data_IF_279468516512
#
_entry.id   IF_279468516512
#
_cell.length_a   1.000
_cell.length_b   1.000
_cell.length_c   1.000
_cell.angle_alpha   90.00
_cell.angle_beta   90.00
_cell.angle_gamma   90.00
#
_symmetry.space_group_name_H-M   'P 1'
#
loop_
_entity.id
_entity.type
_entity.pdbx_description
1 polymer ?
#
# COMPACT_ATOMS: atom_id res chain seq x y z
N UNK A 1 -4.08 -11.83 19.64
CA UNK A 1 -4.89 -12.56 18.22
C UNK A 1 -6.23 -12.53 18.12
N UNK A 2 -7.08 -13.43 19.35
CA UNK A 2 -8.78 -13.81 19.50
C UNK A 2 -9.81 -12.76 19.38
N UNK A 3 -9.04 -11.35 19.69
CA UNK A 3 -10.12 -10.44 20.19
C UNK A 3 -10.18 -9.61 18.34
N UNK A 4 -9.26 -10.01 17.44
CA UNK A 4 -9.17 -9.47 15.83
C UNK A 4 -10.21 -10.58 15.00
N UNK A 5 -9.82 -11.95 15.40
CA UNK A 5 -11.06 -13.04 14.74
C UNK A 5 -12.61 -12.96 15.27
N UNK A 6 -12.85 -12.39 16.42
CA UNK A 6 -14.21 -11.96 16.69
C UNK A 6 -14.73 -10.80 15.81
N UNK A 7 -14.26 -9.99 15.77
CA UNK A 7 -14.79 -8.56 14.95
C UNK A 7 -14.76 -9.27 13.46
N UNK A 8 -14.34 -10.18 13.17
CA UNK A 8 -14.21 -10.21 11.53
C UNK A 8 -15.67 -11.49 11.47
N UNK A 9 -15.31 -12.39 12.49
CA UNK A 9 -16.85 -12.95 12.54
C UNK A 9 -17.89 -12.62 13.10
N UNK A 10 -18.09 -11.28 13.95
CA UNK A 10 -19.30 -10.81 14.39
C UNK A 10 -19.85 -9.88 13.16
N UNK A 11 -19.05 -9.40 11.98
CA UNK A 11 -18.84 -9.00 10.54
C UNK A 11 -18.86 -6.97 11.35
N UNK A 12 -18.32 -6.84 12.63
CA UNK A 12 -18.15 -5.43 13.28
C UNK A 12 -17.12 -4.69 12.15
N UNK A 13 -16.90 -4.52 11.65
CA UNK A 13 -15.95 -3.70 10.68
C UNK A 13 -15.68 -2.19 10.92
N UNK A 14 -16.36 -1.66 11.58
CA UNK A 14 -16.27 -0.39 12.70
C UNK A 14 -14.87 -1.06 13.75
N UNK A 15 -14.77 -1.83 14.64
CA UNK A 15 -14.64 -1.94 16.04
C UNK A 15 -13.09 -2.48 15.29
N UNK A 16 -13.36 -3.43 14.27
CA UNK A 16 -11.79 -3.82 13.61
C UNK A 16 -10.64 -2.84 13.41
N UNK A 17 -11.54 -1.95 12.48
CA UNK A 17 -10.85 -1.15 11.91
C UNK A 17 -10.46 -0.42 13.17
N UNK A 18 -10.87 0.41 14.32
CA UNK A 18 -10.39 1.23 15.94
C UNK A 18 -9.50 0.26 16.07
N UNK A 19 -8.93 -1.18 16.42
CA UNK A 19 -8.40 -1.93 16.92
C UNK A 19 -7.10 -1.78 16.06
N UNK A 20 -7.51 -1.98 14.59
CA UNK A 20 -6.32 -2.00 14.04
C UNK A 20 -5.60 -0.75 14.10
N UNK A 21 -6.55 0.58 14.03
CA UNK A 21 -6.20 1.82 14.32
C UNK A 21 -4.90 2.08 15.60
N UNK A 22 -5.56 1.40 16.85
CA UNK A 22 -5.13 1.45 18.04
C UNK A 22 -3.88 0.55 18.13
N UNK A 23 -3.41 -0.34 17.55
CA UNK A 23 -1.86 -1.24 17.35
C UNK A 23 -1.35 -0.36 16.58
N UNK A 24 -1.44 0.09 15.40
CA UNK A 24 -0.69 0.87 14.64
C UNK A 24 -0.29 2.39 14.64
N UNK A 25 -0.99 2.71 15.60
CA UNK A 25 -1.13 4.31 16.25
C UNK A 25 -1.89 5.30 15.17
N UNK A 26 -1.90 6.63 14.97
CA UNK A 26 -2.39 7.54 14.27
C UNK A 26 -1.36 6.77 12.49
N UNK A 27 -1.86 6.96 11.69
CA UNK A 27 -2.05 6.48 10.13
C UNK A 27 -0.67 7.28 9.71
N UNK A 28 0.05 7.77 9.77
CA UNK A 28 1.13 8.58 9.67
C UNK A 28 1.17 8.35 8.03
N UNK A 29 0.20 9.60 7.38
CA UNK A 29 0.11 10.46 5.83
C UNK A 29 1.11 10.83 5.75
N UNK A 30 2.26 9.75 5.40
CA UNK A 30 3.42 10.57 4.95
C UNK A 30 2.53 10.60 3.22
N UNK A 31 1.99 11.54 2.72
CA UNK A 31 1.79 11.32 1.47
C UNK A 31 2.73 11.78 0.72
N UNK A 32 3.95 10.51 0.62
CA UNK A 32 5.35 10.47 -0.38
C UNK A 32 4.99 11.29 -1.43
N UNK A 33 5.23 11.82 -2.30
CA UNK A 33 5.32 12.24 -3.72
C UNK A 33 6.41 11.29 -3.89
N UNK A 34 5.68 10.49 -5.51
CA UNK A 34 6.44 9.71 -5.90
C UNK A 34 7.77 10.65 -7.11
N UNK A 35 9.00 10.03 -6.75
CA UNK A 35 10.28 10.66 -7.02
C UNK A 35 9.99 10.08 -8.37
N UNK A 36 10.36 10.68 -9.23
CA UNK A 36 11.13 10.20 -10.94
C UNK A 36 12.07 9.12 -10.68
N UNK A 37 12.76 8.34 -11.91
CA UNK A 37 13.74 7.49 -12.04
C UNK A 37 14.87 8.02 -11.62
N UNK A 38 14.92 9.70 -11.52
CA UNK A 38 16.29 10.44 -11.35
C UNK A 38 16.22 11.21 -9.88
N UNK A 39 15.34 10.70 -9.05
CA UNK A 39 15.30 11.30 -8.15
C UNK A 39 14.89 12.53 -8.15
N UNK A 40 14.00 13.23 -8.93
CA UNK A 40 13.60 14.45 -9.23
C UNK A 40 12.14 14.44 -8.92
N UNK A 41 11.33 15.65 -8.05
CA UNK A 41 10.16 15.55 -7.92
C UNK A 41 9.28 16.04 -9.28
N UNK A 42 8.22 15.43 -9.76
CA UNK A 42 7.64 15.54 -11.07
C UNK A 42 6.57 16.87 -10.36
N UNK A 43 6.34 18.09 -11.24
CA UNK A 43 6.08 19.24 -10.86
C UNK A 43 4.30 19.40 -11.90
N UNK A 44 4.46 18.91 -12.86
CA UNK A 44 3.61 19.12 -14.24
C UNK A 44 2.49 17.45 -13.56
N UNK A 45 1.01 17.74 -13.79
CA UNK A 45 0.26 16.71 -13.78
C UNK A 45 0.13 15.62 -14.47
N UNK A 46 0.65 15.60 -15.29
CA UNK A 46 0.73 14.16 -16.82
C UNK A 46 2.26 13.52 -16.58
N UNK A 47 3.41 15.03 -15.81
CA UNK A 47 4.22 13.42 -15.56
C UNK A 47 4.12 12.90 -14.20
N UNK A 48 3.09 13.34 -12.99
CA UNK A 48 2.83 13.39 -11.70
C UNK A 48 1.78 11.55 -12.51
N UNK A 49 1.36 11.82 -13.30
CA UNK A 49 0.51 10.61 -13.61
C UNK A 49 0.86 9.45 -14.17
N UNK A 50 1.57 9.92 -15.37
CA UNK A 50 2.56 8.79 -15.68
C UNK A 50 3.70 8.18 -14.99
N UNK A 51 4.38 8.99 -13.73
CA UNK A 51 5.49 8.40 -12.71
C UNK A 51 4.82 7.47 -11.92
N UNK A 52 3.17 7.56 -11.41
CA UNK A 52 2.15 6.97 -10.66
C UNK A 52 1.97 5.31 -11.54
N UNK A 53 1.45 5.73 -12.97
CA UNK A 53 1.45 4.19 -13.63
C UNK A 53 2.56 3.69 -13.31
N UNK A 54 3.92 4.20 -13.88
CA UNK A 54 5.07 3.42 -13.82
C UNK A 54 5.41 2.51 -12.64
N UNK A 55 5.24 3.44 -11.41
CA UNK A 55 5.71 2.85 -10.25
C UNK A 55 4.77 1.71 -10.21
N UNK A 56 3.53 2.16 -9.95
CA UNK A 56 2.75 0.82 -9.64
C UNK A 56 2.65 -0.82 -10.77
N UNK A 57 2.99 0.08 -12.39
CA UNK A 57 3.33 -1.19 -12.97
C UNK A 57 4.26 -1.99 -12.47
N UNK A 58 5.69 -1.13 -12.33
CA UNK A 58 7.02 -1.89 -11.60
C UNK A 58 6.16 -2.53 -10.22
N UNK A 59 5.79 -2.28 -9.17
CA UNK A 59 5.60 -2.63 -7.92
C UNK A 59 4.24 -3.64 -8.21
N UNK A 60 3.18 -3.68 -8.85
CA UNK A 60 2.58 -4.99 -8.96
C UNK A 60 2.47 -5.89 -9.83
N UNK A 61 3.68 -5.57 -11.08
CA UNK A 61 3.97 -6.87 -11.56
C UNK A 61 5.43 -7.16 -11.70
N UNK A 62 6.10 -6.86 -10.31
CA UNK A 62 7.17 -7.71 -10.13
C UNK A 62 7.26 -9.08 -9.20
N UNK A 63 7.56 -9.89 -10.58
CA UNK A 63 7.52 -11.50 -10.68
C UNK A 63 8.50 -11.75 -9.07
N UNK A 64 7.92 -12.20 -8.22
CA UNK A 64 8.85 -12.94 -7.03
C UNK A 64 9.97 -13.30 -7.05
N UNK A 65 11.20 -13.37 -7.16
CA UNK A 65 12.30 -13.70 -7.54
C UNK A 65 12.32 -14.99 -6.91
N UNK A 66 11.57 -15.28 -6.01
CA UNK A 66 11.67 -16.43 -4.98
C UNK A 66 10.54 -17.66 -5.25
N UNK A 67 10.08 -17.19 -6.28
CA UNK A 67 8.72 -18.10 -6.77
C UNK A 67 9.72 -19.24 -7.85
N UNK A 68 10.03 -20.16 -8.20
CA UNK A 68 10.38 -21.08 -9.37
C UNK A 68 9.19 -21.15 -10.00
N UNK A 69 9.33 -20.79 -11.38
CA UNK A 69 8.65 -20.71 -12.26
C UNK A 69 8.30 -22.49 -12.11
N UNK A 70 7.48 -23.10 -12.40
CA UNK A 70 7.30 -24.73 -12.20
C UNK A 70 7.11 -24.57 -13.51
N UNK A 71 8.36 -25.26 -14.31
CA UNK A 71 8.67 -26.35 -15.55
C UNK A 71 8.14 -27.59 -15.67
#
# INVERSE_FOLDING_TARGET
>A
AEKTQRFTDENKTCEFYDLIKKIFGPCRKVTTQVRSSNGTLPKEKTAILHRWAKHFQELLNWVNPLRPHDT
#
